data_IF_127759462051
#
_entry.id   IF_127759462051
#
_cell.length_a   1.000
_cell.length_b   1.000
_cell.length_c   1.000
_cell.angle_alpha   90.00
_cell.angle_beta   90.00
_cell.angle_gamma   90.00
#
_symmetry.space_group_name_H-M   'P 1'
#
loop_
_entity.id
_entity.type
_entity.pdbx_description
1 polymer ?
#
# COMPACT_ATOMS: atom_id res chain seq x y z
N UNK A 1 19.96 12.66 25.33
CA UNK A 1 18.79 12.51 24.57
C UNK A 1 18.17 11.11 24.82
N UNK A 2 17.64 10.34 25.59
CA UNK A 2 17.22 8.87 25.64
C UNK A 2 16.81 7.98 24.91
N UNK A 3 17.29 7.13 24.27
CA UNK A 3 16.87 6.45 22.77
C UNK A 3 15.68 6.10 22.23
N UNK A 4 14.91 5.60 23.65
CA UNK A 4 13.22 5.07 23.44
C UNK A 4 12.23 6.66 22.79
N UNK A 5 12.21 7.98 23.13
CA UNK A 5 11.77 8.79 22.57
C UNK A 5 12.21 8.62 20.61
N UNK A 6 13.07 8.50 20.52
CA UNK A 6 13.51 8.85 19.14
C UNK A 6 13.04 7.35 18.35
N UNK A 7 12.48 6.39 18.83
CA UNK A 7 11.95 5.30 18.16
C UNK A 7 10.40 5.49 18.16
N UNK A 8 10.03 5.74 19.50
CA UNK A 8 8.18 6.18 19.51
C UNK A 8 8.46 7.81 18.52
N UNK A 9 8.97 8.61 18.65
CA UNK A 9 8.76 9.60 17.20
C UNK A 9 8.99 8.46 15.57
N UNK A 10 9.58 7.83 15.73
CA UNK A 10 9.71 7.42 13.88
C UNK A 10 8.84 6.67 13.91
N UNK A 11 8.33 5.93 14.95
CA UNK A 11 6.63 5.17 14.53
C UNK A 11 5.97 5.98 14.53
N UNK A 12 5.41 7.08 15.00
CA UNK A 12 4.65 8.01 15.08
C UNK A 12 4.46 8.52 13.96
N UNK A 13 6.14 8.91 13.18
CA UNK A 13 5.79 9.69 11.96
C UNK A 13 5.33 8.32 10.94
N UNK A 14 5.78 7.12 10.79
CA UNK A 14 5.31 6.12 9.94
C UNK A 14 3.93 6.01 9.95
N UNK A 15 3.50 5.91 10.92
CA UNK A 15 2.03 5.69 11.32
C UNK A 15 1.01 6.87 10.67
N UNK A 16 1.54 8.15 10.68
CA UNK A 16 1.22 9.42 10.12
C UNK A 16 1.14 9.15 8.66
N UNK A 17 2.43 8.76 8.03
CA UNK A 17 2.34 8.73 6.35
C UNK A 17 1.39 7.81 6.33
N UNK A 18 1.49 6.78 6.73
CA UNK A 18 0.25 5.54 6.02
C UNK A 18 -0.53 5.74 5.98
N UNK A 19 -1.46 6.61 7.06
CA UNK A 19 -2.69 7.26 7.23
C UNK A 19 -3.02 7.92 6.13
N UNK A 20 -2.01 8.82 5.72
CA UNK A 20 -2.09 9.91 4.51
C UNK A 20 -2.05 9.22 3.25
N UNK A 21 -1.39 8.29 3.14
CA UNK A 21 -1.22 7.45 2.43
C UNK A 21 -2.49 6.72 1.49
N UNK A 22 -3.37 5.76 3.10
CA UNK A 22 -4.53 5.28 2.91
C UNK A 22 -5.66 6.31 2.71
N UNK A 23 -5.83 7.65 3.17
CA UNK A 23 -6.91 8.81 2.73
C UNK A 23 -6.28 8.97 1.25
N UNK A 24 -5.22 9.24 0.89
CA UNK A 24 -5.13 10.05 -0.58
C UNK A 24 -5.60 8.54 -1.51
N UNK A 25 -5.20 7.59 -1.41
CA UNK A 25 -5.81 6.17 -1.98
C UNK A 25 -7.28 6.03 -1.99
N UNK A 26 -7.77 6.19 -0.61
CA UNK A 26 -9.51 6.57 -0.49
C UNK A 26 -9.62 7.18 -1.26
N UNK A 27 -9.40 8.78 -1.52
CA UNK A 27 -10.21 9.27 -2.54
C UNK A 27 -10.10 9.23 -3.93
N UNK A 28 -9.25 8.68 -4.40
CA UNK A 28 -8.90 8.50 -6.14
C UNK A 28 -9.88 7.06 -5.89
N UNK A 29 -9.96 6.16 -5.35
CA UNK A 29 -10.69 5.06 -5.74
C UNK A 29 -12.67 5.81 -5.29
N UNK A 30 -13.08 6.58 -4.43
CA UNK A 30 -14.12 7.48 -4.28
C UNK A 30 -14.35 8.36 -5.52
N UNK A 31 -13.46 9.05 -6.34
CA UNK A 31 -12.98 9.78 -7.44
C UNK A 31 -13.97 8.82 -8.81
N UNK A 32 -13.26 7.41 -8.72
CA UNK A 32 -13.79 6.80 -9.47
C UNK A 32 -14.99 6.22 -9.60
N UNK A 33 -15.92 6.41 -8.86
CA UNK A 33 -17.08 6.19 -7.89
C UNK A 33 -17.10 4.68 -7.70
N UNK A 34 -15.81 3.95 -7.43
CA UNK A 34 -15.59 2.85 -6.77
C UNK A 34 -15.79 2.69 -5.21
N UNK A 35 -16.56 1.66 -4.16
CA UNK A 35 -16.49 1.59 -3.06
C UNK A 35 -15.43 1.54 -2.70
N UNK A 36 -14.39 2.44 -1.12
CA UNK A 36 -13.25 2.19 -0.90
C UNK A 36 -12.94 0.48 -0.52
N UNK A 37 -13.84 0.34 0.80
CA UNK A 37 -13.57 -1.39 0.72
C UNK A 37 -13.66 -2.38 0.13
N UNK A 38 -14.20 -2.20 -1.31
CA UNK A 38 -14.68 -3.07 -2.09
C UNK A 38 -12.98 -2.95 -2.98
N UNK A 39 -12.67 -1.92 -3.38
CA UNK A 39 -11.41 -1.17 -4.47
C UNK A 39 -10.24 -2.10 -3.16
N UNK A 40 -10.15 -1.63 -2.07
CA UNK A 40 -8.64 -2.14 -1.77
C UNK A 40 -8.90 -3.78 -1.48
N UNK A 41 -9.95 -4.35 -1.26
CA UNK A 41 -9.98 -5.96 -1.40
C UNK A 41 -9.61 -6.34 -2.60
N UNK A 42 -10.37 -5.59 -3.71
CA UNK A 42 -10.14 -6.08 -5.37
C UNK A 42 -8.43 -5.60 -5.39
N UNK A 43 -8.03 -4.66 -5.12
CA UNK A 43 -6.54 -4.13 -5.18
C UNK A 43 -5.22 -5.33 -4.67
N UNK A 44 -6.10 -6.05 -3.81
CA UNK A 44 -5.03 -7.39 -2.85
C UNK A 44 -5.38 -8.67 -3.61
N UNK A 45 -6.93 -8.78 -4.33
CA UNK A 45 -7.49 -10.09 -4.11
C UNK A 45 -7.25 -10.28 -5.93
N UNK A 46 -6.87 -9.45 -6.58
CA UNK A 46 -7.08 -9.27 -8.28
C UNK A 46 -6.07 -9.52 -9.07
N UNK A 47 -4.37 -9.50 -7.80
CA UNK A 47 -3.52 -10.25 -8.60
C UNK A 47 -4.03 -12.27 -8.32
N UNK A 48 -4.14 -12.64 -7.55
CA UNK A 48 -4.64 -13.63 -6.45
C UNK A 48 -5.55 -14.42 -7.65
N UNK A 49 -6.63 -14.03 -8.12
CA UNK A 49 -7.81 -14.56 -9.04
C UNK A 49 -7.06 -14.86 -10.12
N UNK A 50 -5.84 -14.77 -11.26
CA UNK A 50 -4.84 -15.10 -11.89
C UNK A 50 -3.67 -15.22 -11.66
N UNK A 51 -3.25 -16.42 -12.02
CA UNK A 51 -2.46 -16.73 -11.72
C UNK A 51 -1.24 -16.00 -12.75
N UNK A 52 -1.70 -15.75 -14.18
CA UNK A 52 -0.88 -14.81 -15.06
C UNK A 52 -0.62 -13.62 -14.50
N UNK A 53 -2.03 -13.04 -13.65
CA UNK A 53 -1.18 -11.26 -13.06
C UNK A 53 -0.26 -11.51 -12.06
N UNK A 54 -0.46 -12.78 -11.42
CA UNK A 54 0.49 -12.88 -10.27
C UNK A 54 2.14 -12.74 -11.10
N UNK A 55 2.02 -13.98 -11.56
CA UNK A 55 3.45 -13.44 -12.98
C UNK A 55 3.75 -12.34 -13.07
N UNK A 56 3.23 -11.39 -13.73
CA UNK A 56 3.38 -10.26 -14.20
C UNK A 56 3.70 -9.59 -13.36
N UNK A 57 3.16 -9.31 -11.99
CA UNK A 57 3.59 -8.65 -10.70
C UNK A 57 4.97 -8.75 -10.48
N UNK A 58 4.72 -10.38 -9.90
CA UNK A 58 6.69 -10.57 -9.84
C UNK A 58 7.67 -10.28 -11.19
N UNK A 59 7.20 -10.32 -12.39
CA UNK A 59 8.37 -10.11 -13.26
C UNK A 59 8.66 -8.50 -13.28
N UNK A 60 7.77 -7.79 -13.22
CA UNK A 60 8.11 -6.52 -12.87
C UNK A 60 8.46 -6.12 -11.87
N UNK A 61 8.09 -6.74 -10.75
CA UNK A 61 8.93 -6.56 -9.02
C UNK A 61 10.52 -7.27 -9.35
N UNK A 62 10.92 -7.96 -10.64
CA UNK A 62 12.43 -8.16 -10.69
C UNK A 62 13.20 -6.91 -10.80
N UNK A 63 13.13 -5.67 -11.10
CA UNK A 63 13.87 -4.88 -11.52
C UNK A 63 14.13 -3.89 -10.44
N UNK A 64 12.72 -4.32 -8.91
CA UNK A 64 12.88 -3.50 -7.71
C UNK A 64 13.21 -4.46 -7.05
N UNK A 65 13.94 -5.63 -7.16
CA UNK A 65 14.84 -6.85 -6.04
C UNK A 65 15.40 -6.78 -6.15
N UNK A 66 16.34 -6.12 -7.56
CA UNK A 66 17.92 -6.11 -8.16
C UNK A 66 18.59 -4.93 -7.73
N UNK A 67 17.64 -3.81 -7.00
CA UNK A 67 18.18 -2.30 -6.76
C UNK A 67 18.18 -2.22 -5.52
#
# INVERSE_FOLDING_TARGET
MNKAYKLWYKIIVVALAVLSALALGSVIILAVGGNVMKTYWIIISSPFQNYRTVCEVLIRAIPLIII
#
